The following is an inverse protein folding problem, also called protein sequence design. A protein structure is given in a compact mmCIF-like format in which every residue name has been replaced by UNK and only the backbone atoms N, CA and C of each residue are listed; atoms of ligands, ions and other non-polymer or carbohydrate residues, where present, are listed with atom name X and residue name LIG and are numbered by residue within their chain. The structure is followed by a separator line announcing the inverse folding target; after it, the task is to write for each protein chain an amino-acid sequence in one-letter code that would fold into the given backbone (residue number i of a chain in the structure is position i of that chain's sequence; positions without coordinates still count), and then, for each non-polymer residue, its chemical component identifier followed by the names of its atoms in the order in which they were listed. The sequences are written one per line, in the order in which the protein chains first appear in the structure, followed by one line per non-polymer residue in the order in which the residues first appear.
data_IF_706942823981
#
_entry.id   IF_706942823981
#
_cell.length_a   1.000
_cell.length_b   1.000
_cell.length_c   1.000
_cell.angle_alpha   90.00
_cell.angle_beta   90.00
_cell.angle_gamma   90.00
#
_symmetry.space_group_name_H-M   'P 1'
#
loop_
_entity.id
_entity.type
_entity.pdbx_description
1 polymer ?
#
# COMPACT_ATOMS: atom_id res chain seq x y z
N UNK A 1 -10.09 52.11 41.21
CA UNK A 1 -8.87 51.89 40.40
C UNK A 1 -9.56 50.59 39.89
N UNK A 2 -9.81 50.47 38.61
CA UNK A 2 -9.80 49.38 38.06
C UNK A 2 -8.72 48.80 37.35
N UNK A 3 -8.57 47.13 37.77
CA UNK A 3 -7.61 46.75 37.27
C UNK A 3 -7.65 45.93 36.47
N UNK A 4 -7.51 46.30 35.10
CA UNK A 4 -7.81 44.97 33.68
C UNK A 4 -6.48 44.18 33.56
N UNK A 5 -6.77 42.88 33.87
CA UNK A 5 -5.74 41.77 33.96
C UNK A 5 -5.93 41.60 32.36
N UNK A 6 -5.14 41.61 31.37
CA UNK A 6 -4.98 41.01 30.32
C UNK A 6 -4.67 39.65 30.19
N UNK A 7 -5.34 38.88 30.02
CA UNK A 7 -5.21 37.04 29.74
C UNK A 7 -4.44 36.99 28.33
N UNK A 8 -3.36 37.08 28.34
CA UNK A 8 -2.67 37.01 27.46
C UNK A 8 -2.65 34.93 27.03
N UNK A 9 -3.68 34.50 25.93
CA UNK A 9 -3.79 33.40 24.70
C UNK A 9 -2.70 33.53 24.37
N UNK A 10 -2.02 32.68 25.03
CA UNK A 10 -0.78 32.02 24.06
C UNK A 10 -1.20 30.48 23.08
N UNK A 11 -1.26 30.62 22.10
CA UNK A 11 -2.10 29.79 21.43
C UNK A 11 -0.37 29.45 20.91
N UNK A 12 -0.38 28.36 21.47
CA UNK A 12 0.79 27.05 20.81
C UNK A 12 0.09 26.59 19.75
N UNK A 13 0.91 26.78 18.46
CA UNK A 13 0.94 26.61 17.36
C UNK A 13 1.65 25.47 17.22
N UNK A 14 1.45 24.09 17.32
CA UNK A 14 1.96 23.19 17.05
C UNK A 14 1.62 22.99 15.79
N UNK A 15 2.80 22.97 15.29
CA UNK A 15 2.91 22.41 13.43
C UNK A 15 2.63 20.99 13.54
N UNK A 16 1.47 20.78 12.94
CA UNK A 16 0.94 19.46 12.53
C UNK A 16 2.25 18.56 11.63
N UNK A 17 3.27 17.87 12.48
CA UNK A 17 3.65 17.25 11.05
C UNK A 17 2.80 16.25 10.13
N UNK A 18 2.59 16.93 9.08
CA UNK A 18 1.82 15.77 8.17
C UNK A 18 2.75 14.99 7.71
N UNK A 19 2.40 13.67 8.33
CA UNK A 19 3.08 12.31 8.01
C UNK A 19 2.88 11.95 6.62
N UNK A 20 4.02 11.41 6.00
CA UNK A 20 4.27 11.62 4.86
C UNK A 20 3.19 10.30 4.43
N UNK A 21 2.72 10.85 2.83
CA UNK A 21 1.67 9.91 2.32
C UNK A 21 2.41 8.71 1.21
N UNK A 22 2.05 7.70 1.28
CA UNK A 22 1.91 6.23 0.55
C UNK A 22 1.47 6.13 -0.71
N UNK A 23 1.50 6.74 -2.19
CA UNK A 23 0.62 6.34 -3.10
C UNK A 23 1.52 5.43 -3.78
N UNK A 24 -0.36 4.44 -4.12
CA UNK A 24 0.27 3.32 -4.88
C UNK A 24 -0.85 3.28 -6.32
N UNK A 25 -0.45 3.69 -7.29
CA UNK A 25 -0.77 3.50 -8.47
C UNK A 25 -0.77 1.87 -9.38
N UNK A 26 -1.38 1.27 -9.33
CA UNK A 26 -1.91 -0.11 -9.90
C UNK A 26 -2.53 0.00 -11.61
N UNK A 27 -1.55 -0.23 -12.13
CA UNK A 27 -1.94 -0.65 -13.80
C UNK A 27 -2.22 -1.69 -14.10
N UNK A 28 -2.06 -1.87 -15.23
CA UNK A 28 -3.06 -3.15 -16.21
C UNK A 28 -3.97 -3.60 -15.23
N UNK A 29 -5.32 -2.77 -15.05
CA UNK A 29 -6.67 -3.63 -14.80
C UNK A 29 -7.02 -3.68 -15.61
N UNK A 30 -7.49 -5.13 -16.46
CA UNK A 30 -7.88 -5.95 -17.71
C UNK A 30 -9.07 -5.70 -17.74
N UNK A 31 -9.48 -6.06 -16.13
CA UNK A 31 -11.11 -6.14 -16.23
C UNK A 31 -11.88 -5.50 -14.99
N UNK A 32 -13.02 -4.50 -15.61
CA UNK A 32 -13.79 -3.47 -14.60
C UNK A 32 -14.59 -4.46 -14.00
N UNK A 33 -14.36 -5.50 -12.74
CA UNK A 33 -14.82 -6.00 -11.75
C UNK A 33 -14.13 -6.64 -10.32
N UNK A 34 -14.77 -7.08 -9.40
CA UNK A 34 -13.89 -7.70 -8.21
C UNK A 34 -13.15 -6.74 -7.34
N UNK A 35 -12.22 -6.90 -6.94
CA UNK A 35 -11.51 -5.94 -5.72
C UNK A 35 -10.39 -6.11 -5.95
N UNK A 36 -9.56 -4.90 -5.88
CA UNK A 36 -7.99 -5.13 -5.49
C UNK A 36 -7.01 -5.01 -4.47
N UNK A 37 -6.39 -5.76 -3.97
CA UNK A 37 -5.73 -6.06 -2.46
C UNK A 37 -4.37 -4.90 -2.30
N UNK A 38 -4.25 -4.10 -1.71
CA UNK A 38 -2.63 -3.63 -1.50
C UNK A 38 -2.56 -3.72 -0.27
N UNK A 39 -1.42 -4.41 0.28
CA UNK A 39 -1.45 -4.79 1.62
C UNK A 39 0.37 -4.17 1.72
N UNK A 40 0.45 -3.51 2.74
CA UNK A 40 1.81 -2.69 3.43
C UNK A 40 2.54 -3.51 4.29
N UNK A 41 3.97 -3.62 3.88
CA UNK A 41 4.73 -4.24 5.35
C UNK A 41 5.45 -3.43 5.79
N UNK A 42 6.06 -3.41 6.97
CA UNK A 42 7.08 -2.29 7.59
C UNK A 42 8.62 -3.26 7.87
N UNK A 43 8.33 -4.97 7.58
CA UNK A 43 9.38 -5.87 8.13
C UNK A 43 9.89 -7.16 7.61
N UNK A 44 11.18 -7.12 7.11
CA UNK A 44 11.09 -8.77 6.84
C UNK A 44 10.73 -9.74 7.04
N UNK A 45 10.54 -9.71 8.61
CA UNK A 45 10.13 -10.79 9.53
C UNK A 45 8.19 -11.18 9.15
N UNK A 46 7.79 -10.25 8.62
CA UNK A 46 6.29 -10.40 8.85
C UNK A 46 6.23 -10.08 7.18
N UNK A 47 7.05 -10.13 5.78
CA UNK A 47 6.80 -9.59 5.03
C UNK A 47 6.07 -10.59 4.39
N UNK A 48 4.69 -10.89 2.93
CA UNK A 48 4.01 -11.57 2.95
C UNK A 48 3.25 -12.65 3.68
N UNK A 49 3.00 -12.04 4.98
CA UNK A 49 2.24 -12.79 6.17
C UNK A 49 0.79 -11.65 6.28
N UNK A 50 -0.25 -12.63 5.98
CA UNK A 50 -1.44 -12.12 5.27
C UNK A 50 -2.09 -11.48 6.53
N UNK A 51 -2.05 -11.57 7.60
CA UNK A 51 -1.87 -11.33 9.24
C UNK A 51 -1.56 -10.54 10.11
N UNK A 52 -0.33 -9.85 9.62
CA UNK A 52 0.94 -9.25 9.99
C UNK A 52 1.20 -8.17 9.41
N UNK A 53 0.17 -7.67 8.02
CA UNK A 53 0.32 -6.51 7.37
C UNK A 53 0.08 -5.15 8.35
N UNK A 54 1.09 -4.13 7.91
CA UNK A 54 0.41 -3.14 9.29
C UNK A 54 -0.66 -2.31 8.36
N UNK A 55 -1.25 -2.13 7.15
CA UNK A 55 -2.36 -1.26 6.90
C UNK A 55 -2.29 -2.51 5.62
N UNK A 56 -3.74 -1.93 5.02
CA UNK A 56 -4.58 -2.61 3.63
C UNK A 56 -5.52 -1.52 2.84
N UNK A 57 -5.59 -1.73 1.62
CA UNK A 57 -6.60 -1.19 1.25
C UNK A 57 -7.03 -1.86 0.56
N UNK A 58 -8.59 -1.88 0.16
CA UNK A 58 -9.43 -2.79 -0.39
C UNK A 58 -10.19 -2.30 -1.45
N UNK A 59 -10.36 -1.73 -2.57
CA UNK A 59 -10.76 -1.34 -3.60
C UNK A 59 -11.44 -1.70 -4.57
N UNK A 60 -12.77 -1.65 -4.80
CA UNK A 60 -14.02 -2.08 -5.65
C UNK A 60 -13.31 -1.89 -6.97
N UNK A 61 -13.09 -2.37 -7.61
CA UNK A 61 -12.55 -2.40 -9.67
C UNK A 61 -14.26 -1.92 -10.70
N UNK A 62 -14.03 -0.39 -10.42
CA UNK A 62 -15.27 -0.41 -11.37
C UNK A 62 -15.25 0.05 -13.02
N UNK A 63 -13.58 0.13 -13.40
CA UNK A 63 -13.35 0.79 -14.45
C UNK A 63 -11.70 -0.41 -14.86
N UNK A 64 -11.90 -0.38 -16.00
CA UNK A 64 -10.60 -0.54 -16.26
C UNK A 64 -9.53 0.64 -16.06
N UNK A 65 -8.13 -0.03 -16.56
CA UNK A 65 -7.19 0.63 -16.96
C UNK A 65 -6.53 1.06 -15.06
N UNK A 66 -6.03 1.86 -14.54
CA UNK A 66 -5.09 2.21 -13.27
C UNK A 66 -6.39 2.42 -12.11
N UNK A 67 -6.02 1.60 -11.16
CA UNK A 67 -6.66 1.75 -9.21
C UNK A 67 -5.71 2.53 -8.51
N UNK A 68 -5.80 3.35 -7.73
CA UNK A 68 -5.15 4.12 -6.82
C UNK A 68 -5.33 3.98 -5.33
N UNK A 69 -3.98 3.45 -4.30
CA UNK A 69 -4.47 3.18 -3.44
C UNK A 69 -3.66 4.23 -2.81
N UNK A 70 -4.35 4.99 -1.30
CA UNK A 70 -2.97 6.02 -0.30
C UNK A 70 -3.20 5.25 0.76
N UNK A 71 -2.13 5.53 1.32
CA UNK A 71 -1.76 5.10 2.60
C UNK A 71 -1.55 6.69 3.70
N UNK A 72 -1.99 6.77 4.37
CA UNK A 72 -1.65 8.68 5.20
C UNK A 72 -1.26 7.64 6.38
N UNK A 73 -0.17 8.14 6.95
CA UNK A 73 0.36 8.63 8.32
C UNK A 73 1.21 7.48 8.16
N UNK A 74 1.95 6.91 7.34
CA UNK A 74 2.95 6.35 7.53
C UNK A 74 3.96 6.98 7.88
N UNK A 75 4.99 6.76 9.29
CA UNK A 75 6.16 6.74 9.49
C UNK A 75 7.09 6.55 9.10
N UNK A 76 7.82 7.54 8.10
CA UNK A 76 9.37 7.42 7.30
C UNK A 76 10.07 6.04 7.93
N UNK A 77 10.72 5.16 6.52
CA UNK A 77 11.04 3.86 6.88
C UNK A 77 10.93 3.37 5.79
N UNK A 78 11.42 1.61 5.81
CA UNK A 78 11.49 0.63 4.93
C UNK A 78 9.97 0.24 4.89
N UNK A 79 9.57 -0.25 3.73
CA UNK A 79 8.44 -0.76 3.39
C UNK A 79 8.14 -1.66 1.81
N UNK A 80 7.75 -2.70 2.11
CA UNK A 80 7.15 -3.51 0.98
C UNK A 80 5.94 -3.43 0.34
N UNK A 81 5.73 -3.50 -0.73
CA UNK A 81 3.93 -3.78 -0.76
C UNK A 81 3.81 -5.39 -1.78
N UNK A 82 2.65 -5.57 -1.32
CA UNK A 82 2.15 -7.17 -2.44
C UNK A 82 0.51 -6.43 -2.90
N UNK A 83 0.42 -6.43 -4.19
CA UNK A 83 -1.07 -6.27 -4.42
C UNK A 83 -2.01 -7.29 -5.40
N UNK A 84 -2.90 -7.95 -5.31
CA UNK A 84 -3.57 -8.89 -6.43
C UNK A 84 -5.14 -8.02 -6.73
N UNK A 85 -5.25 -8.36 -7.90
CA UNK A 85 -6.78 -8.25 -8.70
C UNK A 85 -7.15 -9.35 -8.35
N UNK A 86 -8.51 -9.43 -7.08
CA UNK A 86 -9.53 -10.58 -6.96
C UNK A 86 -10.67 -10.73 -7.79
N UNK A 87 -10.78 -11.14 -8.89
CA UNK A 87 -11.69 -11.40 -9.89
C UNK A 87 -13.27 -11.81 -9.43
N UNK A 88 -13.32 -12.95 -8.02
CA UNK A 88 -14.16 -13.62 -8.22
C UNK A 88 -14.51 -13.09 -6.72
N UNK A 89 -14.09 -12.44 -6.16
CA UNK A 89 -14.87 -11.54 -5.00
C UNK A 89 -14.69 -12.97 -3.58
N UNK A 90 -13.75 -13.65 -3.37
CA UNK A 90 -13.00 -14.63 -2.44
C UNK A 90 -12.48 -13.99 -1.41
N UNK A 91 -11.47 -13.15 -1.31
CA UNK A 91 -10.39 -12.11 -0.79
C UNK A 91 -9.41 -12.62 -0.63
N UNK A 92 -9.38 -14.14 -1.22
CA UNK A 92 -7.86 -14.58 -1.59
C UNK A 92 -7.54 -14.26 -2.56
N UNK A 93 -5.60 -14.31 -3.08
CA UNK A 93 -5.11 -15.13 -4.16
C UNK A 93 -5.14 -16.34 -4.83
N UNK A 94 -6.10 -16.42 -5.85
CA UNK A 94 -6.09 -18.16 -6.62
C UNK A 94 -5.29 -18.08 -6.60
N UNK A 95 -4.89 -19.43 -6.79
CA UNK A 95 -3.59 -20.47 -7.62
C UNK A 95 -4.13 -21.89 -7.85
N UNK A 96 -3.40 -22.33 -9.00
CA UNK A 96 -3.40 -23.44 -9.11
C UNK A 96 -2.90 -24.78 -8.75
N UNK A 97 -3.25 -25.83 -9.04
CA UNK A 97 -3.00 -26.89 -8.64
C UNK A 97 -1.20 -27.23 -7.91
N UNK A 98 -0.30 -26.35 -8.79
CA UNK A 98 0.99 -26.24 -8.73
C UNK A 98 1.33 -25.40 -7.86
N UNK A 99 0.26 -24.08 -6.83
CA UNK A 99 0.51 -22.94 -6.53
C UNK A 99 1.24 -21.71 -7.42
N UNK A 100 0.82 -21.86 -8.54
CA UNK A 100 0.70 -20.55 -9.51
C UNK A 100 -0.20 -19.81 -9.44
N UNK A 101 -0.36 -18.72 -9.39
CA UNK A 101 -1.06 -17.27 -8.89
C UNK A 101 -1.79 -17.63 -10.51
N UNK A 102 -3.46 -17.73 -10.66
CA UNK A 102 -4.33 -17.61 -11.59
C UNK A 102 -4.91 -16.16 -11.64
N UNK A 103 -4.70 -15.51 -10.67
CA UNK A 103 -5.30 -14.21 -10.71
C UNK A 103 -4.03 -12.83 -10.92
N UNK A 104 -3.96 -11.85 -11.59
CA UNK A 104 -2.95 -10.46 -11.54
C UNK A 104 -2.68 -10.21 -10.19
N UNK A 105 -1.38 -9.93 -10.51
CA UNK A 105 -0.81 -9.58 -8.59
C UNK A 105 0.69 -8.77 -9.05
N UNK A 106 1.43 -8.38 -8.11
CA UNK A 106 2.45 -7.64 -8.21
C UNK A 106 2.84 -6.90 -6.85
N UNK A 107 3.56 -6.53 -6.86
CA UNK A 107 5.10 -5.97 -5.81
C UNK A 107 5.44 -4.98 -6.02
N UNK A 108 5.68 -4.38 -4.88
CA UNK A 108 6.78 -2.75 -5.25
C UNK A 108 8.39 -3.09 -5.86
N UNK A 109 8.62 -2.31 -6.65
CA UNK A 109 9.65 -2.33 -7.34
C UNK A 109 9.54 -3.35 -8.91
N UNK A 110 8.48 -3.55 -8.93
CA UNK A 110 7.85 -4.48 -10.06
C UNK A 110 8.65 -6.24 -9.91
N UNK A 111 9.26 -6.38 -8.66
CA UNK A 111 9.73 -7.28 -8.38
C UNK A 111 8.70 -8.41 -9.10
N UNK A 112 9.39 -9.41 -10.01
CA UNK A 112 9.10 -10.98 -10.52
C UNK A 112 9.88 -12.17 -10.77
N UNK A 113 10.56 -12.10 -9.96
CA UNK A 113 11.15 -13.41 -9.55
C UNK A 113 10.35 -14.81 -10.53
N UNK A 114 11.15 -15.89 -11.12
CA UNK A 114 10.42 -16.79 -11.59
C UNK A 114 10.51 -17.85 -10.27
N UNK A 115 9.27 -18.81 -10.17
CA UNK A 115 8.99 -19.61 -9.66
C UNK A 115 9.06 -19.58 -8.19
N UNK A 116 9.45 -18.45 -7.93
CA UNK A 116 8.60 -17.82 -5.99
C UNK A 116 8.26 -17.16 -6.06
N UNK A 117 7.53 -16.43 -4.77
CA UNK A 117 7.90 -15.54 -4.36
C UNK A 117 8.69 -14.37 -4.24
N UNK A 118 8.84 -12.93 -4.63
CA UNK A 118 10.14 -11.67 -3.99
C UNK A 118 10.43 -11.53 -2.63
N UNK A 119 11.75 -11.60 -2.44
CA UNK A 119 11.98 -11.63 -1.31
C UNK A 119 11.74 -10.20 -0.47
N UNK A 120 12.19 -9.48 0.83
CA UNK A 120 12.15 -8.40 1.29
C UNK A 120 12.89 -7.44 0.65
N UNK A 121 14.35 -7.78 0.02
CA UNK A 121 15.49 -7.13 -0.24
C UNK A 121 14.96 -6.76 -1.83
N UNK A 122 14.06 -7.30 -2.91
CA UNK A 122 13.61 -7.22 -4.39
C UNK A 122 12.47 -6.37 -4.23
N UNK A 123 11.66 -6.00 -3.19
CA UNK A 123 10.75 -5.54 -2.91
C UNK A 123 10.77 -4.17 -1.95
N UNK A 124 11.39 -4.01 -1.10
CA UNK A 124 11.40 -3.12 -0.34
C UNK A 124 11.89 -1.15 -0.77
N UNK A 125 11.13 -0.51 -0.40
CA UNK A 125 11.62 0.82 -0.29
C UNK A 125 11.97 1.60 0.91
N UNK A 126 12.26 2.76 0.20
CA UNK A 126 12.24 3.64 1.60
C UNK A 126 10.99 5.07 1.28
N UNK A 127 10.12 5.03 2.79
CA UNK A 127 9.60 5.92 2.68
C UNK A 127 10.13 7.31 3.52
N UNK A 128 10.26 8.74 2.80
CA UNK A 128 10.71 9.77 3.44
C UNK A 128 9.75 10.68 4.17
N UNK A 129 9.86 11.78 4.38
CA UNK A 129 9.32 12.59 5.08
C UNK A 129 8.43 13.28 4.09
N UNK A 130 8.71 13.86 3.14
CA UNK A 130 8.29 14.06 1.50
C UNK A 130 6.78 13.53 0.82
N UNK A 131 6.61 12.36 1.43
CA UNK A 131 6.31 11.09 0.73
C UNK A 131 6.66 10.24 -0.53
N UNK A 132 6.14 9.29 -1.00
CA UNK A 132 6.54 8.42 -1.69
C UNK A 132 5.22 8.07 -2.66
N UNK A 133 5.85 8.21 -4.40
CA UNK A 133 4.73 7.56 -4.95
C UNK A 133 5.69 6.34 -5.85
N UNK A 134 5.04 5.16 -6.38
CA UNK A 134 5.23 4.06 -6.63
C UNK A 134 4.20 3.53 -7.58
N UNK A 135 4.51 2.76 -8.93
CA UNK A 135 3.95 2.07 -9.92
C UNK A 135 3.58 0.74 -9.94
N UNK A 136 2.77 0.07 -9.78
CA UNK A 136 2.96 -1.76 -10.12
C UNK A 136 1.92 -1.95 -11.03
N UNK A 137 2.45 -3.11 -11.67
CA UNK A 137 2.44 -3.08 -12.59
C UNK A 137 1.55 -4.92 -12.49
N UNK A 138 0.22 -4.92 -12.82
CA UNK A 138 -0.47 -5.99 -12.39
C UNK A 138 -0.18 -6.99 -13.46
N UNK A 139 0.32 -8.37 -13.19
CA UNK A 139 0.26 -9.44 -14.37
C UNK A 139 0.10 -10.80 -13.78
N UNK A 140 -1.00 -11.59 -14.40
CA UNK A 140 -0.91 -13.48 -14.27
C UNK A 140 0.67 -13.58 -14.98
N UNK A 141 0.48 -14.61 -13.76
CA UNK A 141 1.95 -15.61 -14.29
C UNK A 141 2.19 -16.19 -15.57
#
# INVERSE_FOLDING_TARGET
MLVFILSLFHVFFYPEFNKPGLTVSLSNIKQAKGKVYVAVYDKQSVFLSMDKMIDRKIITVTNSGNVVASFENLPPGQYAISCFHDHNGNGKLDTNFLGVPTEPYGFSNNARPKFRAPSWDETKFYLNTSGYSLNINLEKW
#
